data_IF_293662860554
#
_entry.id   IF_293662860554
#
_cell.length_a   1.000
_cell.length_b   1.000
_cell.length_c   1.000
_cell.angle_alpha   90.00
_cell.angle_beta   90.00
_cell.angle_gamma   90.00
#
_symmetry.space_group_name_H-M   'P 1'
#
loop_
_entity.id
_entity.type
_entity.pdbx_description
1 polymer ?
#
# COMPACT_ATOMS: atom_id res chain seq x y z
N UNK A 1 7.72 10.25 7.26
CA UNK A 1 6.92 9.22 7.62
C UNK A 1 8.34 8.07 7.82
N UNK A 2 8.18 7.17 9.06
CA UNK A 2 8.86 6.19 8.69
C UNK A 2 8.69 4.96 8.43
N UNK A 3 9.47 4.17 7.87
CA UNK A 3 9.42 3.01 7.20
C UNK A 3 8.80 2.24 8.11
N UNK A 4 8.80 2.21 9.52
CA UNK A 4 8.45 1.70 10.71
C UNK A 4 6.65 0.88 10.52
N UNK A 5 6.12 2.20 10.31
CA UNK A 5 4.92 2.43 10.62
C UNK A 5 3.94 1.99 9.35
N UNK A 6 4.71 1.90 8.21
CA UNK A 6 4.35 1.04 7.18
C UNK A 6 4.48 -0.68 7.40
N UNK A 7 5.27 -0.93 8.05
CA UNK A 7 5.63 -2.51 8.25
C UNK A 7 4.49 -2.95 9.59
N UNK A 8 4.52 -1.74 10.34
CA UNK A 8 3.38 -2.37 11.60
C UNK A 8 2.15 -2.70 10.60
N UNK A 9 1.64 -1.31 9.94
CA UNK A 9 0.44 -1.23 9.16
C UNK A 9 0.49 -2.83 8.36
N UNK A 10 1.50 -3.29 7.43
CA UNK A 10 1.35 -4.10 6.78
C UNK A 10 1.62 -5.82 7.65
N UNK A 11 1.70 -5.43 8.48
CA UNK A 11 1.84 -7.01 9.70
C UNK A 11 0.23 -7.29 10.08
N UNK A 12 -1.01 -7.03 9.75
CA UNK A 12 -2.12 -7.30 10.10
C UNK A 12 -2.50 -8.04 8.62
N UNK A 13 -3.24 -8.83 8.85
CA UNK A 13 -3.54 -10.10 7.78
C UNK A 13 -5.13 -8.82 6.39
N UNK A 14 -5.72 -8.00 8.13
CA UNK A 14 -6.94 -7.64 8.16
C UNK A 14 -6.74 -6.23 7.16
N UNK A 15 -5.88 -5.80 7.48
CA UNK A 15 -5.32 -4.53 7.36
C UNK A 15 -4.64 -4.63 5.50
N UNK A 16 -3.98 -5.91 5.39
CA UNK A 16 -3.19 -5.81 4.33
C UNK A 16 -4.69 -6.49 3.17
N UNK A 17 -6.07 -7.02 3.59
CA UNK A 17 -6.45 -6.98 2.82
C UNK A 17 -7.62 -6.19 2.55
N UNK A 18 -7.31 -5.51 3.53
CA UNK A 18 -8.15 -3.74 3.39
C UNK A 18 -7.66 -3.47 2.05
N UNK A 19 -6.35 -2.89 2.12
CA UNK A 19 -5.56 -2.78 1.02
C UNK A 19 -6.08 -3.26 -0.40
N UNK A 20 -6.05 -4.18 -0.51
CA UNK A 20 -6.51 -5.22 -1.26
C UNK A 20 -7.91 -4.87 -1.82
N UNK A 21 -8.66 -4.89 -1.04
CA UNK A 21 -9.75 -3.49 -2.02
C UNK A 21 -10.07 -3.03 -2.18
N UNK A 22 -8.85 -1.91 -1.42
CA UNK A 22 -9.14 -0.61 -2.22
C UNK A 22 -8.27 -0.69 -3.36
N UNK A 23 -7.05 -1.79 -3.93
CA UNK A 23 -7.07 -1.56 -4.67
C UNK A 23 -8.01 -1.16 -6.03
N UNK A 24 -9.36 -1.87 -6.15
CA UNK A 24 -10.29 -1.51 -6.89
C UNK A 24 -10.87 -0.52 -7.12
N UNK A 25 -11.19 0.31 -6.32
CA UNK A 25 -11.36 1.53 -6.10
C UNK A 25 -11.84 1.85 -4.73
N UNK A 26 -11.87 3.61 -4.59
CA UNK A 26 -12.17 4.62 -3.05
C UNK A 26 -13.50 3.68 -2.37
N UNK A 27 -13.64 3.16 -1.09
CA UNK A 27 -14.56 2.67 -0.30
C UNK A 27 -14.60 3.41 1.04
N UNK A 28 -16.12 3.69 0.99
CA UNK A 28 -16.22 3.94 2.58
C UNK A 28 -15.79 2.97 4.13
N UNK A 29 -15.74 3.86 5.27
CA UNK A 29 -15.63 2.54 6.28
C UNK A 29 -16.38 1.47 6.26
N UNK A 30 -17.99 1.92 6.39
CA UNK A 30 -18.84 0.73 6.16
C UNK A 30 -18.68 -0.13 5.21
N UNK A 31 -18.70 0.37 3.91
CA UNK A 31 -18.71 -0.76 2.92
C UNK A 31 -17.26 -1.78 3.12
N UNK A 32 -16.21 -1.32 3.65
CA UNK A 32 -15.19 -2.14 4.20
C UNK A 32 -15.54 -3.51 4.93
N UNK A 33 -16.41 -2.58 5.72
CA UNK A 33 -16.79 -3.65 6.95
C UNK A 33 -17.76 -4.72 7.23
N UNK A 34 -18.34 -4.26 5.55
CA UNK A 34 -19.05 -5.36 5.57
C UNK A 34 -18.96 -6.75 4.92
N UNK A 35 -17.30 -6.44 3.98
CA UNK A 35 -16.50 -7.52 3.97
C UNK A 35 -16.23 -8.20 4.37
N UNK A 36 -15.56 -7.37 6.01
CA UNK A 36 -15.29 -8.41 6.99
C UNK A 36 -16.17 -9.09 7.98
N UNK A 37 -17.43 -8.77 8.13
CA UNK A 37 -18.14 -8.85 9.26
C UNK A 37 -17.62 -8.69 10.47
N UNK A 38 -16.94 -7.70 10.27
CA UNK A 38 -16.11 -6.97 11.51
C UNK A 38 -16.89 -5.11 11.84
N UNK A 39 -17.33 -4.57 12.84
CA UNK A 39 -18.23 -3.71 13.40
C UNK A 39 -17.49 -2.53 12.30
N UNK A 40 -17.92 -1.23 12.28
CA UNK A 40 -17.40 -0.06 11.21
C UNK A 40 -16.38 0.11 12.49
N UNK A 41 -16.09 0.71 13.94
CA UNK A 41 -15.48 1.33 14.52
C UNK A 41 -14.00 -0.08 14.78
N UNK A 42 -14.26 -1.25 14.31
CA UNK A 42 -12.88 -2.00 14.52
C UNK A 42 -11.93 -1.76 12.81
N UNK A 43 -13.04 -1.46 11.87
CA UNK A 43 -12.29 -1.20 10.57
C UNK A 43 -11.97 0.13 10.58
N UNK A 44 -12.52 1.41 10.93
CA UNK A 44 -11.69 2.47 11.38
C UNK A 44 -10.47 2.97 12.01
N UNK A 45 -10.52 1.60 13.21
CA UNK A 45 -9.07 1.93 13.84
C UNK A 45 -7.85 0.92 12.42
N UNK A 46 -8.20 0.06 12.01
CA UNK A 46 -7.58 -0.48 11.15
C UNK A 46 -7.01 0.70 10.09
N UNK A 47 -8.36 1.38 9.74
CA UNK A 47 -7.79 2.54 8.65
C UNK A 47 -7.29 3.57 9.39
N UNK A 48 -7.23 4.01 10.15
CA UNK A 48 -6.01 5.30 11.05
C UNK A 48 -5.07 4.56 11.01
N UNK A 49 -4.43 3.56 11.25
CA UNK A 49 -3.32 2.81 11.19
C UNK A 49 -2.59 2.78 9.89
N UNK A 50 -3.40 2.70 8.68
CA UNK A 50 -3.34 2.79 7.41
C UNK A 50 -2.83 4.50 6.83
N UNK A 51 -3.94 5.17 7.26
CA UNK A 51 -3.50 6.06 7.14
C UNK A 51 -2.33 6.92 8.19
N UNK A 52 -2.28 6.87 9.16
CA UNK A 52 -0.71 6.88 9.39
C UNK A 52 0.21 6.65 8.91
N UNK A 53 0.69 5.59 8.08
CA UNK A 53 1.26 4.86 7.17
C UNK A 53 1.35 5.72 6.12
N UNK A 54 0.70 6.38 5.70
CA UNK A 54 0.43 7.26 4.56
C UNK A 54 0.09 5.65 3.49
N UNK A 55 -0.82 4.75 3.55
CA UNK A 55 -0.36 4.01 2.82
C UNK A 55 -2.07 4.08 2.09
N UNK A 56 -2.91 4.77 3.02
CA UNK A 56 -4.55 5.24 2.32
C UNK A 56 -4.64 6.69 2.66
N UNK A 57 -5.37 7.27 1.80
CA UNK A 57 -5.90 8.81 2.01
C UNK A 57 -7.19 8.65 2.26
N UNK A 58 -7.84 9.70 2.47
CA UNK A 58 -9.62 9.65 3.05
C UNK A 58 -9.88 11.26 2.89
N UNK A 59 -10.99 11.16 1.87
CA UNK A 59 -11.75 12.40 1.27
C UNK A 59 -13.30 12.27 2.20
N UNK A 60 -13.78 13.42 2.74
CA UNK A 60 -14.94 13.55 2.85
C UNK A 60 -15.70 13.90 1.50
N UNK A 61 -16.60 13.27 1.64
CA UNK A 61 -17.75 13.58 0.28
C UNK A 61 -19.00 13.50 1.14
N UNK A 62 -20.05 14.77 1.20
CA UNK A 62 -20.69 14.59 1.97
C UNK A 62 -20.69 14.46 3.38
N UNK A 63 -21.93 12.99 3.73
CA UNK A 63 -21.73 12.20 4.99
C UNK A 63 -20.88 11.03 4.95
N UNK A 64 -20.10 10.88 4.30
CA UNK A 64 -19.60 9.85 4.08
C UNK A 64 -17.62 10.57 3.95
N UNK A 65 -17.20 9.41 4.38
CA UNK A 65 -15.71 9.36 4.18
C UNK A 65 -15.11 8.17 2.87
N UNK A 66 -14.74 8.30 2.11
CA UNK A 66 -13.83 7.59 1.09
C UNK A 66 -12.69 7.52 1.19
N UNK A 67 -11.95 6.24 1.72
CA UNK A 67 -11.19 5.78 1.32
C UNK A 67 -10.35 5.19 -0.06
N UNK A 68 -8.90 5.89 0.07
CA UNK A 68 -8.19 5.69 -0.88
C UNK A 68 -6.88 4.90 -0.71
N UNK A 69 -6.76 4.15 -1.60
CA UNK A 69 -5.10 3.32 -1.86
C UNK A 69 -4.22 4.07 -2.31
N UNK A 70 -2.66 4.45 -1.55
CA UNK A 70 -2.05 5.18 -1.96
C UNK A 70 -0.89 4.33 -2.30
N UNK A 71 -1.26 3.94 -3.55
CA UNK A 71 -0.80 2.81 -4.05
C UNK A 71 1.50 3.00 -4.05
N UNK A 72 1.69 4.21 -4.51
CA UNK A 72 2.76 4.77 -4.85
C UNK A 72 3.85 4.36 -3.50
N UNK A 73 3.34 5.28 -2.54
CA UNK A 73 4.16 5.07 -1.31
C UNK A 73 4.11 4.17 -0.61
N UNK A 74 3.17 2.85 -1.37
CA UNK A 74 3.40 1.09 -0.78
C UNK A 74 4.97 0.66 -2.08
N UNK A 75 4.42 1.09 -2.95
CA UNK A 75 5.61 0.34 -4.49
C UNK A 75 6.94 1.33 -3.79
N UNK A 76 6.75 2.50 -3.90
CA UNK A 76 8.26 2.79 -3.61
C UNK A 76 9.20 2.91 -2.39
N UNK A 77 7.90 2.52 -0.99
CA UNK A 77 8.83 2.50 -0.03
C UNK A 77 9.46 1.11 0.46
N UNK A 78 8.56 0.11 0.12
CA UNK A 78 9.03 -1.08 -0.49
C UNK A 78 9.86 -2.29 -0.82
N UNK A 79 10.26 -0.90 -2.61
CA UNK A 79 11.23 -1.29 -3.09
C UNK A 79 12.33 -0.97 -2.98
N UNK A 80 12.36 1.02 -2.16
CA UNK A 80 13.46 1.09 -1.35
C UNK A 80 13.92 0.31 -0.72
N UNK A 81 13.35 -0.39 0.54
CA UNK A 81 13.69 -1.11 1.44
C UNK A 81 14.59 -2.17 0.48
N UNK A 82 13.78 -3.17 -0.10
CA UNK A 82 14.66 -4.28 -0.82
C UNK A 82 15.65 -3.81 -1.06
N UNK A 83 15.93 -2.63 -2.34
CA UNK A 83 16.95 -2.53 -2.54
C UNK A 83 18.31 -2.36 -1.73
N UNK A 84 17.90 -1.80 -0.49
CA UNK A 84 19.00 -1.12 0.58
C UNK A 84 19.44 -2.79 1.14
N UNK A 85 18.48 -3.37 1.70
CA UNK A 85 18.98 -4.69 2.30
C UNK A 85 19.60 -6.11 1.61
N UNK A 86 19.49 -5.78 0.11
CA UNK A 86 19.82 -6.85 -0.52
C UNK A 86 21.27 -6.83 -1.08
N UNK A 87 22.37 -6.74 -0.30
CA UNK A 87 23.63 -6.30 -0.88
C UNK A 87 24.52 -7.52 -1.69
N UNK A 88 23.59 -8.64 -1.24
CA UNK A 88 23.78 -9.84 -2.27
C UNK A 88 22.72 -10.27 -3.27
N UNK A 89 21.96 -9.39 -3.68
CA UNK A 89 21.06 -9.02 -5.05
C UNK A 89 22.17 -8.35 -5.99
N UNK A 90 23.23 -8.08 -5.59
CA UNK A 90 24.26 -7.08 -6.67
C UNK A 90 23.81 -7.60 -8.34
N UNK A 91 24.24 -8.80 -8.26
CA UNK A 91 23.90 -9.32 -9.68
C UNK A 91 22.18 -9.18 -10.43
N UNK A 92 21.54 -9.39 -9.39
CA UNK A 92 20.01 -9.51 -9.54
C UNK A 92 19.80 -7.85 -9.94
N UNK A 93 20.33 -6.98 -9.34
CA UNK A 93 19.86 -5.61 -9.21
C UNK A 93 20.47 -5.20 -10.74
N UNK A 94 21.91 -5.77 -10.68
CA UNK A 94 22.33 -5.13 -12.57
C UNK A 94 21.35 -5.67 -13.12
N UNK A 95 21.07 -6.95 -13.35
CA UNK A 95 20.02 -7.37 -14.51
C UNK A 95 18.74 -6.74 -14.43
N UNK A 96 17.94 -6.53 -13.23
CA UNK A 96 17.48 -5.67 -13.27
C UNK A 96 17.12 -4.08 -14.12
N UNK A 97 18.87 -3.49 -13.69
CA UNK A 97 18.94 -1.90 -14.79
C UNK A 97 19.20 -2.47 -16.05
N UNK A 98 19.60 -3.71 -16.59
CA UNK A 98 20.24 -4.40 -17.85
C UNK A 98 18.30 -4.11 -18.00
N UNK A 99 17.15 -4.95 -17.80
CA UNK A 99 15.90 -5.14 -18.17
C UNK A 99 15.51 -3.69 -18.29
N UNK A 100 15.10 -3.26 -17.26
CA UNK A 100 14.80 -1.93 -17.58
C UNK A 100 15.67 -0.91 -18.67
N UNK A 101 16.87 -1.19 -18.88
CA UNK A 101 16.93 -0.22 -20.30
C UNK A 101 16.42 -1.08 -21.16
N UNK A 102 16.54 -2.11 -21.20
CA UNK A 102 15.68 -3.18 -22.48
C UNK A 102 14.33 -2.18 -22.39
N UNK A 103 13.53 -2.28 -21.68
CA UNK A 103 12.52 -2.25 -21.50
C UNK A 103 12.12 -0.41 -21.86
N UNK A 104 12.89 0.19 -21.58
CA UNK A 104 12.59 1.67 -22.11
C UNK A 104 12.40 1.92 -23.44
N UNK A 105 14.01 1.32 -23.73
CA UNK A 105 13.93 1.37 -25.64
C UNK A 105 12.90 0.56 -25.96
N UNK A 106 11.79 -0.16 -25.33
CA UNK A 106 10.69 -0.38 -25.97
C UNK A 106 9.75 0.54 -25.09
N UNK A 107 9.26 0.74 -24.67
CA UNK A 107 8.56 1.25 -24.07
C UNK A 107 8.36 1.16 -22.48
N UNK A 108 8.41 0.90 -21.60
CA UNK A 108 9.27 1.28 -21.02
C UNK A 108 8.75 0.94 -19.83
N UNK A 109 8.75 0.93 -19.54
CA UNK A 109 7.66 0.19 -18.24
C UNK A 109 7.65 0.91 -17.60
#
# INVERSE_FOLDING_TARGET
MTIDRIFEALSSAVRRKILAFLSSGELSAGQIAERFEMSAPAISRHLSLLEAANLVTSERRGQFILYQLNADNLVNTLTGYAFEVCPTAGPLKRESRNLAKAKSSQSNT
#
